data_IF_246564118135
#
_entry.id   IF_246564118135
#
_cell.length_a   1.000
_cell.length_b   1.000
_cell.length_c   1.000
_cell.angle_alpha   90.00
_cell.angle_beta   90.00
_cell.angle_gamma   90.00
#
_symmetry.space_group_name_H-M   'P 1'
#
loop_
_entity.id
_entity.type
_entity.pdbx_description
1 polymer ?
#
# COMPACT_ATOMS: atom_id res chain seq x y z
N UNK A 1 34.02 -55.33 7.99
CA UNK A 1 33.46 -54.26 7.39
C UNK A 1 34.49 -53.64 6.84
N UNK A 2 33.89 -53.37 5.79
CA UNK A 2 35.44 -52.55 4.67
C UNK A 2 35.30 -51.32 5.10
N UNK A 3 36.53 -50.51 5.44
CA UNK A 3 36.54 -48.82 6.05
C UNK A 3 36.21 -47.76 4.72
N UNK A 4 36.48 -48.68 3.29
CA UNK A 4 36.28 -48.15 2.17
C UNK A 4 34.61 -47.63 2.08
N UNK A 5 33.65 -48.48 2.70
CA UNK A 5 32.57 -48.33 2.18
C UNK A 5 31.84 -47.32 3.42
N UNK A 6 32.37 -47.29 4.37
CA UNK A 6 31.98 -46.11 5.58
C UNK A 6 32.19 -44.77 5.13
N UNK A 7 33.14 -44.35 4.66
CA UNK A 7 33.76 -43.41 4.33
C UNK A 7 33.19 -42.82 2.80
N UNK A 8 32.21 -43.53 2.23
CA UNK A 8 31.71 -43.63 0.24
C UNK A 8 30.53 -43.06 1.21
N UNK A 9 29.57 -43.98 2.08
CA UNK A 9 28.48 -43.37 2.29
C UNK A 9 28.40 -42.02 3.27
N UNK A 10 29.43 -41.45 4.21
CA UNK A 10 29.59 -40.21 4.66
C UNK A 10 29.69 -39.29 3.45
N UNK A 11 30.42 -39.17 2.82
CA UNK A 11 30.69 -38.16 1.27
C UNK A 11 29.34 -37.95 1.00
N UNK A 12 28.63 -39.76 0.32
CA UNK A 12 27.42 -39.39 0.08
C UNK A 12 26.26 -38.51 0.84
N UNK A 13 26.39 -38.62 2.28
CA UNK A 13 25.46 -38.18 3.30
C UNK A 13 25.93 -36.06 3.10
N UNK A 14 27.02 -36.07 3.03
CA UNK A 14 27.46 -34.92 3.17
C UNK A 14 26.79 -34.32 1.29
N UNK A 15 26.78 -34.90 0.65
CA UNK A 15 26.46 -34.65 -0.49
C UNK A 15 24.92 -33.58 -0.45
N UNK A 16 24.26 -34.84 -0.18
CA UNK A 16 23.10 -34.87 -0.37
C UNK A 16 22.21 -33.81 0.85
N UNK A 17 22.81 -33.09 1.85
CA UNK A 17 22.81 -32.48 2.48
C UNK A 17 23.20 -30.85 1.98
N UNK A 18 24.46 -30.60 1.55
CA UNK A 18 24.03 -29.68 0.59
C UNK A 18 23.44 -29.52 -0.50
N UNK A 19 22.86 -30.57 -1.65
CA UNK A 19 22.26 -29.88 -2.66
C UNK A 19 20.78 -29.97 -1.56
N UNK A 20 20.77 -30.17 -1.00
CA UNK A 20 19.27 -29.86 -0.18
C UNK A 20 19.17 -28.54 0.70
N UNK A 21 20.71 -27.68 1.11
CA UNK A 21 20.24 -27.05 1.50
C UNK A 21 20.75 -26.14 0.40
N UNK A 22 20.98 -26.07 -0.99
CA UNK A 22 21.52 -25.09 -2.05
C UNK A 22 20.01 -24.89 -2.76
N UNK A 23 18.61 -26.06 -2.62
CA UNK A 23 17.22 -26.57 -3.15
C UNK A 23 16.85 -25.44 -2.56
N UNK A 24 16.96 -25.39 -0.45
CA UNK A 24 16.40 -24.58 0.38
C UNK A 24 16.46 -23.67 0.34
N UNK A 25 17.46 -22.69 -0.19
CA UNK A 25 18.19 -21.41 -0.39
C UNK A 25 17.73 -20.66 -1.55
N UNK A 26 17.63 -21.95 -2.69
CA UNK A 26 17.13 -21.59 -4.13
C UNK A 26 15.63 -21.21 -3.63
N UNK A 27 14.82 -22.18 -2.90
CA UNK A 27 13.61 -21.93 -2.82
C UNK A 27 13.20 -20.69 -1.52
N UNK A 28 13.90 -20.43 -0.75
CA UNK A 28 13.75 -19.19 -0.59
C UNK A 28 13.79 -17.35 -1.35
N UNK A 29 14.91 -17.73 -2.33
CA UNK A 29 15.31 -16.60 -3.60
C UNK A 29 14.43 -16.84 -4.69
N UNK A 30 12.93 -17.91 -4.72
CA UNK A 30 11.73 -17.20 -5.63
C UNK A 30 11.77 -15.71 -5.41
N UNK A 31 11.84 -15.05 -6.65
CA UNK A 31 11.48 -13.92 -6.88
C UNK A 31 10.00 -13.92 -6.97
N UNK A 32 9.38 -13.66 -5.32
CA UNK A 32 8.01 -12.91 -5.40
C UNK A 32 7.82 -12.85 -6.62
N UNK A 33 6.82 -13.32 -7.73
CA UNK A 33 6.70 -13.02 -8.81
C UNK A 33 5.99 -11.68 -8.73
N UNK A 34 6.86 -10.19 -8.75
CA UNK A 34 6.43 -9.07 -8.75
C UNK A 34 5.23 -8.49 -9.35
N UNK A 35 4.29 -9.38 -9.03
CA UNK A 35 3.13 -7.81 -9.27
C UNK A 35 3.33 -6.39 -8.92
N UNK A 36 3.46 -5.32 -9.80
CA UNK A 36 3.59 -4.19 -9.76
C UNK A 36 2.80 -3.64 -8.20
N UNK A 37 3.92 -3.58 -7.47
CA UNK A 37 3.38 -2.66 -5.68
C UNK A 37 2.41 -1.62 -6.96
N UNK A 38 1.37 -1.80 -5.87
CA UNK A 38 0.29 -0.36 -6.09
C UNK A 38 1.01 0.79 -5.91
N UNK A 39 0.96 1.74 -6.53
CA UNK A 39 1.45 3.01 -7.45
C UNK A 39 0.37 3.92 -6.90
N UNK A 40 0.82 4.78 -5.91
CA UNK A 40 -0.08 5.77 -5.33
C UNK A 40 0.28 7.36 -6.48
N UNK A 41 1.18 7.27 -6.90
CA UNK A 41 2.55 8.58 -7.67
C UNK A 41 1.30 8.89 -8.98
N UNK A 42 0.17 8.38 -9.00
CA UNK A 42 0.04 8.98 -10.92
C UNK A 42 -2.03 9.08 -10.56
N UNK A 43 -2.30 9.47 -9.55
CA UNK A 43 -3.73 9.62 -8.48
C UNK A 43 -3.74 11.12 -8.52
N UNK A 44 -4.28 11.74 -10.20
CA UNK A 44 -4.11 12.91 -10.27
C UNK A 44 -5.31 14.43 -9.02
N UNK A 45 -5.62 13.60 -7.73
CA UNK A 45 -5.93 14.21 -6.82
C UNK A 45 -5.65 14.70 -6.61
N UNK A 46 -3.98 15.73 -6.67
CA UNK A 46 -3.42 16.30 -6.42
C UNK A 46 -3.96 17.58 -6.76
N UNK A 47 -4.13 17.73 -7.89
CA UNK A 47 -4.93 18.82 -8.36
C UNK A 47 -6.05 19.73 -7.60
N UNK A 48 -7.01 18.56 -7.20
CA UNK A 48 -8.01 19.30 -6.03
C UNK A 48 -7.79 19.67 -5.17
N UNK A 49 -6.16 19.28 -4.58
CA UNK A 49 -6.06 20.00 -3.15
C UNK A 49 -5.24 21.32 -3.53
N UNK A 50 -4.89 21.48 -4.72
CA UNK A 50 -4.15 22.84 -5.29
C UNK A 50 -5.17 23.71 -5.32
N UNK A 51 -6.69 23.65 -5.42
CA UNK A 51 -7.47 24.62 -5.47
C UNK A 51 -6.82 25.98 -4.18
N UNK A 52 -7.86 26.97 -4.79
CA UNK A 52 -7.32 27.99 -4.00
C UNK A 52 -8.40 27.66 -2.92
N UNK A 53 -8.37 27.47 -1.82
CA UNK A 53 -9.36 27.63 -0.38
C UNK A 53 -10.07 28.78 -0.65
N UNK A 54 -11.19 28.70 -0.31
CA UNK A 54 -12.27 29.75 -0.12
C UNK A 54 -11.74 30.36 0.96
N UNK A 55 -11.74 31.62 1.33
CA UNK A 55 -11.96 32.54 2.74
C UNK A 55 -12.92 32.07 3.64
N UNK A 56 -13.25 30.81 3.65
CA UNK A 56 -14.85 30.54 4.75
C UNK A 56 -14.31 30.48 6.45
N UNK A 57 -14.85 31.68 6.77
CA UNK A 57 -14.14 31.71 8.28
C UNK A 57 -15.79 30.40 8.92
N UNK A 58 -15.97 29.47 8.06
CA UNK A 58 -16.99 28.51 8.91
C UNK A 58 -16.37 27.43 10.04
N UNK A 59 -16.81 27.38 10.91
CA UNK A 59 -16.00 25.98 12.13
C UNK A 59 -16.36 24.42 11.40
N UNK A 60 -17.91 24.27 11.04
CA UNK A 60 -17.64 23.28 9.73
C UNK A 60 -17.01 22.71 8.83
N UNK A 61 -16.34 23.56 8.09
CA UNK A 61 -15.85 23.49 6.61
C UNK A 61 -13.83 23.15 7.38
N UNK A 62 -13.84 24.00 8.11
CA UNK A 62 -12.38 23.77 9.15
C UNK A 62 -12.58 22.60 9.49
N UNK A 63 -13.37 22.11 10.28
CA UNK A 63 -13.51 21.07 10.79
C UNK A 63 -13.47 19.90 9.55
N UNK A 64 -13.88 19.57 8.69
CA UNK A 64 -13.84 18.62 7.79
C UNK A 64 -12.33 19.06 7.07
N UNK A 65 -11.98 19.93 6.80
CA UNK A 65 -10.66 20.36 6.24
C UNK A 65 -9.16 19.44 7.54
N UNK A 66 -9.71 19.71 8.65
CA UNK A 66 -8.94 18.93 9.57
C UNK A 66 -8.84 17.67 9.59
N UNK A 67 -10.52 16.76 9.15
CA UNK A 67 -10.39 15.34 9.22
C UNK A 67 -9.73 14.59 7.91
N UNK A 68 -9.52 15.97 6.82
CA UNK A 68 -9.32 15.19 5.42
C UNK A 68 -7.92 15.26 5.87
N UNK A 69 -6.97 16.35 6.12
CA UNK A 69 -5.62 16.43 6.40
C UNK A 69 -5.12 15.22 7.63
N UNK A 70 -5.82 15.22 8.60
CA UNK A 70 -5.34 13.70 9.49
C UNK A 70 -5.45 12.47 8.52
N UNK A 71 -6.71 12.03 8.15
CA UNK A 71 -6.62 11.09 7.11
C UNK A 71 -5.48 11.12 5.99
N UNK A 72 -5.28 12.07 5.55
CA UNK A 72 -3.94 12.02 4.42
C UNK A 72 -2.93 11.91 5.14
N UNK A 73 -2.18 12.58 6.31
CA UNK A 73 -1.35 12.09 7.21
C UNK A 73 -1.27 10.51 7.64
N UNK A 74 -2.42 10.28 8.33
CA UNK A 74 -2.47 8.34 8.19
C UNK A 74 -2.16 7.71 7.09
N UNK A 75 -2.66 7.74 6.36
CA UNK A 75 -2.82 7.29 4.95
C UNK A 75 -1.14 7.23 4.45
N UNK A 76 -0.32 8.67 4.23
CA UNK A 76 0.95 8.74 4.21
C UNK A 76 1.77 7.93 4.84
N UNK A 77 1.80 7.67 6.50
CA UNK A 77 2.53 6.71 7.46
C UNK A 77 2.10 5.44 7.15
N UNK A 78 1.02 5.36 7.18
CA UNK A 78 0.63 3.92 6.98
C UNK A 78 1.29 3.22 5.36
N UNK A 79 1.49 3.98 4.52
CA UNK A 79 2.39 3.49 3.27
C UNK A 79 3.34 3.34 3.73
N UNK A 80 4.28 4.40 3.85
CA UNK A 80 5.84 4.24 4.52
C UNK A 80 5.77 3.31 5.33
N UNK A 81 4.84 3.08 6.66
CA UNK A 81 5.20 1.78 7.05
C UNK A 81 4.90 0.12 6.22
N UNK A 82 3.93 0.15 5.02
CA UNK A 82 3.93 -0.62 4.28
C UNK A 82 5.17 -0.92 3.40
N UNK A 83 5.87 -0.17 3.17
CA UNK A 83 7.30 0.36 2.55
C UNK A 83 8.50 -0.83 3.15
N UNK A 84 8.30 -0.16 4.67
CA UNK A 84 9.22 -0.75 5.26
C UNK A 84 8.95 -2.45 5.97
N UNK A 85 7.84 -2.81 6.11
CA UNK A 85 7.25 -3.91 7.05
C UNK A 85 6.76 -5.10 5.70
N UNK A 86 6.16 -4.46 4.78
CA UNK A 86 5.73 -4.97 3.69
C UNK A 86 4.63 -6.25 4.09
N UNK A 87 3.77 -5.35 5.19
CA UNK A 87 2.45 -6.04 6.02
C UNK A 87 1.39 -5.56 5.23
N UNK A 88 0.29 -6.59 4.15
CA UNK A 88 -0.58 -5.98 3.66
C UNK A 88 -1.69 -5.32 4.97
N UNK A 89 -1.97 -5.22 6.19
CA UNK A 89 -2.51 -4.54 6.92
C UNK A 89 -1.82 -3.45 6.78
N UNK A 90 -1.05 -2.72 6.62
CA UNK A 90 -0.60 -1.45 6.56
C UNK A 90 -1.08 -0.85 5.48
N UNK A 91 -0.91 -1.30 4.04
CA UNK A 91 -0.88 -0.98 2.60
C UNK A 91 -2.74 -0.80 3.03
N UNK A 92 -3.73 -1.97 3.58
CA UNK A 92 -5.04 -1.48 3.25
C UNK A 92 -5.73 -0.44 4.31
N UNK A 93 -4.77 -0.18 5.47
CA UNK A 93 -5.08 1.11 6.21
C UNK A 93 -4.73 2.31 5.59
N UNK A 94 -3.65 2.45 4.53
CA UNK A 94 -3.18 3.57 4.03
C UNK A 94 -4.46 3.94 3.14
N UNK A 95 -4.63 3.10 1.84
CA UNK A 95 -5.55 2.88 1.28
C UNK A 95 -6.97 3.20 1.78
N UNK A 96 -7.52 2.80 2.66
CA UNK A 96 -8.80 3.42 3.19
C UNK A 96 -8.60 4.84 3.91
N UNK A 97 -8.00 5.17 4.35
CA UNK A 97 -7.60 6.68 4.82
C UNK A 97 -7.12 7.19 3.31
N UNK A 98 -7.05 6.98 2.41
CA UNK A 98 -6.78 7.94 1.20
C UNK A 98 -8.51 8.38 0.82
N UNK A 99 -9.41 6.52 0.94
CA UNK A 99 -10.74 7.23 0.86
C UNK A 99 -11.39 7.89 1.59
N UNK A 100 -11.05 8.03 2.63
CA UNK A 100 -11.68 8.56 3.85
C UNK A 100 -11.17 10.41 3.22
N UNK A 101 -9.68 10.53 3.38
CA UNK A 101 -9.52 11.60 2.59
C UNK A 101 -10.49 12.36 1.51
N UNK A 102 -10.52 11.13 0.78
CA UNK A 102 -11.42 12.04 -0.93
C UNK A 102 -13.06 11.99 -0.11
N UNK A 103 -13.67 11.27 0.62
CA UNK A 103 -15.15 11.86 1.16
C UNK A 103 -14.89 12.79 2.12
N UNK A 104 -14.20 13.22 2.86
CA UNK A 104 -14.06 14.96 3.03
C UNK A 104 -13.54 15.68 2.40
N UNK A 105 -12.93 15.17 1.00
CA UNK A 105 -13.21 16.07 0.20
C UNK A 105 -14.53 16.58 -0.90
N UNK A 106 -15.25 15.98 -0.78
CA UNK A 106 -16.59 15.35 -1.16
C UNK A 106 -17.76 16.25 -0.60
N UNK A 107 -16.88 16.03 0.79
CA UNK A 107 -18.19 16.83 1.56
C UNK A 107 -17.82 18.49 1.28
N UNK A 108 -16.68 18.72 1.66
CA UNK A 108 -16.13 20.19 0.99
C UNK A 108 -16.46 20.65 0.29
N UNK A 109 -16.66 19.87 -1.19
CA UNK A 109 -16.90 20.53 -2.54
C UNK A 109 -18.72 20.82 -2.53
N UNK A 110 -19.18 19.75 -1.92
CA UNK A 110 -20.85 20.09 -1.72
C UNK A 110 -21.06 20.73 -0.91
N UNK A 111 -20.08 21.24 0.58
CA UNK A 111 -20.47 22.19 1.12
C UNK A 111 -20.25 23.70 0.07
N UNK A 112 -19.34 23.80 -0.59
CA UNK A 112 -19.34 25.36 -1.05
C UNK A 112 -20.08 25.11 -2.74
N UNK A 113 -20.16 24.27 -3.45
CA UNK A 113 -20.99 24.59 -4.17
C UNK A 113 -22.48 23.63 -4.28
N UNK A 114 -22.76 23.18 -3.17
CA UNK A 114 -23.74 22.69 -3.10
C UNK A 114 -24.20 21.65 -3.83
N UNK A 115 -25.17 21.46 -4.47
CA UNK A 115 -25.67 20.78 -5.34
C UNK A 115 -25.26 20.47 -6.73
N UNK A 116 -24.82 21.44 -7.18
CA UNK A 116 -24.07 21.84 -8.44
C UNK A 116 -22.18 21.66 -8.61
N UNK A 117 -22.01 20.91 -7.52
CA UNK A 117 -20.73 20.37 -7.22
C UNK A 117 -20.39 19.25 -8.34
N UNK A 118 -19.32 19.37 -8.92
CA UNK A 118 -18.89 18.44 -9.36
C UNK A 118 -18.34 17.66 -9.26
N UNK A 119 -18.40 16.27 -8.64
CA UNK A 119 -17.71 15.36 -7.85
C UNK A 119 -16.90 14.46 -8.69
N UNK A 120 -17.25 14.22 -9.77
CA UNK A 120 -16.40 12.95 -11.44
C UNK A 120 -15.15 12.88 -10.54
N UNK A 121 -14.33 13.58 -10.34
CA UNK A 121 -12.59 13.69 -10.10
C UNK A 121 -12.82 12.98 -8.94
N UNK A 122 -12.83 13.03 -7.79
CA UNK A 122 -13.18 12.98 -6.57
C UNK A 122 -13.51 11.01 -6.51
N UNK A 123 -14.75 10.67 -6.96
CA UNK A 123 -15.36 9.24 -7.53
C UNK A 123 -14.60 8.86 -8.00
N UNK A 124 -13.87 9.11 -8.96
CA UNK A 124 -13.08 8.40 -10.42
C UNK A 124 -11.83 8.09 -8.71
N UNK A 125 -10.65 9.26 -8.06
CA UNK A 125 -9.95 9.00 -6.90
C UNK A 125 -10.23 7.53 -6.43
N UNK A 126 -11.62 7.65 -5.16
CA UNK A 126 -11.91 6.94 -4.89
C UNK A 126 -12.21 5.51 -5.37
N UNK A 127 -12.75 5.26 -6.48
CA UNK A 127 -12.88 3.98 -7.11
C UNK A 127 -10.92 3.52 -7.34
N UNK A 128 -10.03 4.44 -7.99
CA UNK A 128 -9.00 3.89 -7.90
C UNK A 128 -8.07 3.44 -6.62
N UNK A 129 -8.29 4.16 -5.63
CA UNK A 129 -7.71 3.92 -4.19
C UNK A 129 -8.81 3.09 -3.92
N UNK A 130 -9.92 2.01 -4.19
CA UNK A 130 -10.72 0.71 -3.63
C UNK A 130 -9.63 -0.32 -4.70
N UNK A 131 -9.54 0.21 -6.23
CA UNK A 131 -8.98 -0.38 -6.90
C UNK A 131 -7.52 -1.31 -6.53
N UNK A 132 -6.50 -0.08 -6.59
CA UNK A 132 -5.00 -0.14 -5.64
C UNK A 132 -5.08 -1.04 -4.24
N UNK A 133 -6.00 -0.55 -3.26
CA UNK A 133 -6.39 -1.56 -2.13
C UNK A 133 -6.85 -3.26 -2.79
N UNK A 134 -7.65 -2.87 -3.76
CA UNK A 134 -7.51 -4.68 -3.89
C UNK A 134 -6.06 -5.52 -4.25
N UNK A 135 -5.13 -5.05 -4.58
CA UNK A 135 -3.87 -5.34 -4.83
C UNK A 135 -2.93 -5.24 -3.95
N UNK A 136 -3.46 -5.02 -2.41
CA UNK A 136 -2.58 -4.83 -1.40
C UNK A 136 -2.29 -6.60 -0.83
N UNK A 137 -0.74 -6.88 -0.54
CA UNK A 137 -0.54 -7.98 -0.32
C UNK A 137 0.85 -7.96 0.49
N UNK A 138 0.52 -9.12 1.02
CA UNK A 138 2.24 -9.03 1.97
C UNK A 138 3.19 -9.40 1.07
N UNK A 139 4.33 -8.79 1.44
CA UNK A 139 5.86 -8.56 0.67
C UNK A 139 7.22 -8.79 1.64
N UNK A 140 7.83 -9.30 1.06
CA UNK A 140 9.17 -9.42 2.19
C UNK A 140 10.05 -7.94 1.58
N UNK A 141 10.17 -7.09 2.40
CA UNK A 141 10.52 -5.80 1.68
C UNK A 141 12.25 -6.16 1.76
#
# INVERSE_FOLDING_TARGET
>A
MNKTNTWLIAVFAVVLICICLIAYLNSQKQPSLLRPKPSVENLDYKAFLLRPKPSIEDLEYKALDKKRANAEFAANRDYADYEKFGSIIFCNTSFNSRIESANYAKQMELYISGKEADLSELDTAIKDYENERSKCRDFNP
#
